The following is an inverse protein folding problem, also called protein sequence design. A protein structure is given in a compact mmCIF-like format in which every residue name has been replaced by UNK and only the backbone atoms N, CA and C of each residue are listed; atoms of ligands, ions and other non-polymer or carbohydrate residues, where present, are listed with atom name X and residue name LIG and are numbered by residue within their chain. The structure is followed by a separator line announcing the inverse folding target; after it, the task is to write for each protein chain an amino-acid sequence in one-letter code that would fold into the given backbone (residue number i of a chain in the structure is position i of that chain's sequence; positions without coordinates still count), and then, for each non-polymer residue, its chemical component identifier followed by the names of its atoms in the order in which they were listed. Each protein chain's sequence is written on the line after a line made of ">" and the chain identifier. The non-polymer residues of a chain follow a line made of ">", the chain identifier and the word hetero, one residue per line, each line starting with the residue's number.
data_IF_935537226807
#
_entry.id   IF_935537226807
#
_cell.length_a   1.000
_cell.length_b   1.000
_cell.length_c   1.000
_cell.angle_alpha   90.00
_cell.angle_beta   90.00
_cell.angle_gamma   90.00
#
_symmetry.space_group_name_H-M   'P 1'
#
loop_
_entity.id
_entity.type
_entity.pdbx_description
1 polymer ?
#
# COMPACT_ATOMS: atom_id res chain seq x y z
N UNK A 1 7.84 -26.24 19.07
CA UNK A 1 6.87 -25.11 19.28
C UNK A 1 8.20 -23.84 18.38
N UNK A 2 8.33 -23.73 16.98
CA UNK A 2 9.41 -23.09 16.79
C UNK A 2 8.84 -21.41 16.56
N UNK A 3 9.47 -20.40 17.26
CA UNK A 3 9.23 -19.02 17.04
C UNK A 3 10.01 -18.31 16.41
N UNK A 4 9.36 -17.70 15.14
CA UNK A 4 10.05 -16.77 14.36
C UNK A 4 10.12 -15.31 14.90
N UNK A 5 10.95 -14.54 15.42
CA UNK A 5 10.59 -13.60 15.43
C UNK A 5 11.44 -12.37 14.06
N UNK A 6 10.53 -10.97 14.02
CA UNK A 6 10.82 -10.09 12.71
C UNK A 6 11.40 -8.89 13.85
N UNK A 7 11.88 -7.63 12.95
CA UNK A 7 11.70 -6.32 13.60
C UNK A 7 11.45 -5.80 12.48
N UNK A 8 10.79 -4.78 12.98
CA UNK A 8 9.98 -4.00 11.48
C UNK A 8 9.25 -2.71 11.99
N UNK A 9 8.92 -1.53 10.87
CA UNK A 9 8.28 -0.79 11.28
C UNK A 9 6.74 -0.92 11.14
N UNK A 10 5.44 -0.88 12.07
CA UNK A 10 4.00 -1.38 11.20
C UNK A 10 3.50 0.15 11.69
N UNK A 11 2.95 0.06 9.99
CA UNK A 11 1.89 1.36 9.93
C UNK A 11 1.00 0.96 9.60
N UNK A 12 -0.37 1.57 9.84
CA UNK A 12 -1.75 1.16 9.84
C UNK A 12 -2.50 2.46 8.50
N UNK A 13 -2.94 1.69 7.34
CA UNK A 13 -4.20 2.42 6.90
C UNK A 13 -5.23 2.52 6.91
N UNK A 14 -5.87 3.54 6.33
CA UNK A 14 -7.50 3.84 6.77
C UNK A 14 -8.44 3.00 6.26
N UNK A 15 -8.14 3.04 5.00
CA UNK A 15 -9.08 1.72 4.20
C UNK A 15 -8.57 1.08 3.37
N UNK A 16 -8.71 -0.25 3.10
CA UNK A 16 -7.91 -1.06 2.15
C UNK A 16 -8.89 -2.30 1.03
N UNK A 17 -8.19 -2.92 0.27
CA UNK A 17 -8.92 -3.66 -0.94
C UNK A 17 -7.95 -4.09 -1.53
N UNK A 18 -8.51 -5.92 -1.53
CA UNK A 18 -7.73 -6.77 -1.55
C UNK A 18 -7.85 -7.34 -0.65
N UNK A 19 -6.40 -8.22 -1.18
CA UNK A 19 -5.84 -9.66 0.48
C UNK A 19 -4.95 -9.03 1.20
N UNK A 20 -3.92 -9.71 1.30
CA UNK A 20 -2.55 -9.94 1.89
C UNK A 20 -1.37 -9.91 0.13
N UNK A 21 -0.14 -9.39 0.52
CA UNK A 21 0.73 -9.51 -0.76
C UNK A 21 2.07 -9.21 -0.04
N UNK A 22 3.20 -9.35 -0.32
CA UNK A 22 4.26 -9.15 0.09
C UNK A 22 6.03 -8.61 -1.05
N UNK A 23 5.96 -7.72 -0.87
CA UNK A 23 7.23 -7.77 -1.53
C UNK A 23 8.61 -6.46 -1.80
N UNK A 24 9.29 -6.10 -2.85
CA UNK A 24 10.14 -5.49 -2.23
C UNK A 24 9.46 -3.93 -2.23
N UNK A 25 9.88 -2.87 -1.51
CA UNK A 25 9.22 -1.77 -1.25
C UNK A 25 9.46 -0.82 -2.37
N UNK A 26 8.78 -0.12 -3.29
CA UNK A 26 8.92 1.08 -4.24
C UNK A 26 8.27 2.33 -4.33
N UNK A 27 8.98 2.65 -3.51
CA UNK A 27 8.76 4.78 -3.67
C UNK A 27 8.99 5.15 -4.61
N UNK A 28 7.76 6.05 -5.34
CA UNK A 28 7.58 6.79 -5.93
C UNK A 28 6.82 7.93 -5.88
N UNK A 29 7.97 8.76 -5.98
CA UNK A 29 7.64 10.41 -5.30
C UNK A 29 7.58 11.46 -6.46
N UNK A 30 5.51 11.88 -6.45
CA UNK A 30 5.53 12.75 -7.29
C UNK A 30 4.93 13.92 -6.68
N UNK A 31 5.48 14.17 -5.71
CA UNK A 31 5.43 15.52 -4.61
C UNK A 31 3.32 15.12 -4.20
N UNK A 32 3.36 16.19 -4.23
CA UNK A 32 1.39 16.06 -3.80
C UNK A 32 0.92 16.03 -5.14
N UNK A 33 1.37 16.15 -6.58
CA UNK A 33 0.71 15.59 -7.79
C UNK A 33 0.15 14.48 -7.09
N UNK A 34 -1.35 14.22 -8.57
CA UNK A 34 -1.61 12.89 -9.21
C UNK A 34 -0.42 11.96 -9.65
N UNK A 35 -0.76 10.62 -9.48
CA UNK A 35 0.49 10.54 -9.97
C UNK A 35 -0.13 9.75 -11.26
N UNK A 36 0.27 9.63 -12.35
CA UNK A 36 -0.02 9.35 -13.65
C UNK A 36 1.09 7.87 -14.35
N UNK A 37 0.41 7.35 -15.58
CA UNK A 37 1.34 6.06 -15.54
C UNK A 37 2.74 7.14 -16.37
N UNK A 38 3.01 8.14 -17.18
CA UNK A 38 4.18 8.70 -17.22
C UNK A 38 5.73 8.50 -16.09
N UNK A 39 4.79 8.95 -14.97
CA UNK A 39 6.10 8.90 -13.89
C UNK A 39 6.19 7.57 -13.04
N UNK A 40 5.44 6.27 -13.79
CA UNK A 40 5.96 4.94 -13.06
C UNK A 40 7.42 4.81 -13.83
N UNK A 41 8.23 4.00 -13.57
CA UNK A 41 9.50 3.36 -13.80
C UNK A 41 9.17 2.30 -14.44
N UNK A 42 9.43 2.03 -15.55
CA UNK A 42 9.28 0.37 -16.71
C UNK A 42 9.40 -0.92 -15.39
N UNK A 43 9.93 -0.97 -14.56
CA UNK A 43 10.51 -2.23 -13.62
C UNK A 43 9.77 -1.72 -12.50
N UNK A 44 8.31 -2.34 -12.50
CA UNK A 44 7.37 -2.24 -10.88
C UNK A 44 7.12 -3.74 -10.67
N UNK A 45 7.20 -5.10 -11.59
CA UNK A 45 6.82 -6.01 -11.55
C UNK A 45 7.61 -6.82 -10.17
N UNK A 46 7.02 -7.49 -9.68
CA UNK A 46 7.34 -8.40 -8.28
C UNK A 46 7.00 -7.10 -6.53
N UNK A 47 7.03 -5.48 -7.14
CA UNK A 47 6.86 -4.78 -6.07
C UNK A 47 5.51 -4.12 -5.36
N UNK A 48 5.81 -3.70 -4.02
CA UNK A 48 5.07 -2.69 -2.99
C UNK A 48 4.81 -1.53 -3.62
N UNK A 49 4.55 -0.79 -4.79
CA UNK A 49 4.61 0.76 -4.94
C UNK A 49 3.99 1.30 -3.82
N UNK A 50 4.35 2.54 -3.01
CA UNK A 50 4.41 3.86 -2.68
C UNK A 50 3.97 4.83 -3.17
N UNK A 51 2.99 5.72 -2.91
CA UNK A 51 3.28 7.14 -3.09
C UNK A 51 2.63 8.11 -2.82
N UNK A 52 2.66 9.29 -1.70
CA UNK A 52 2.58 10.16 -0.95
C UNK A 52 1.01 10.44 -1.59
N UNK A 53 0.58 10.20 -3.20
CA UNK A 53 -0.46 11.47 -3.55
C UNK A 53 -1.45 10.72 -3.80
N UNK A 54 -2.23 11.22 -4.95
CA UNK A 54 -3.73 10.41 -5.72
C UNK A 54 -3.44 9.59 -6.57
N UNK A 55 -3.71 8.36 -7.14
CA UNK A 55 -3.53 7.97 -8.23
C UNK A 55 -4.14 8.11 -9.16
N UNK A 56 -4.22 8.16 -10.41
CA UNK A 56 -5.01 8.06 -11.89
C UNK A 56 -5.18 6.80 -12.22
N UNK A 57 -6.62 6.86 -12.95
CA UNK A 57 -6.58 5.58 -13.08
C UNK A 57 -6.19 4.30 -14.35
N UNK A 58 -5.02 5.39 -15.12
CA UNK A 58 -4.18 5.02 -15.88
C UNK A 58 -2.63 4.34 -15.37
N UNK A 59 -2.45 4.86 -14.01
CA UNK A 59 -1.64 4.19 -13.49
C UNK A 59 -1.73 2.78 -12.91
N UNK A 60 -3.21 2.76 -12.06
CA UNK A 60 -3.50 1.21 -11.45
C UNK A 60 -3.85 0.68 -12.94
N UNK A 61 -4.29 0.83 -14.16
CA UNK A 61 -4.42 -0.25 -14.91
C UNK A 61 -2.80 -0.55 -15.33
N UNK A 62 -1.98 0.39 -15.78
CA UNK A 62 -0.75 -0.21 -15.98
C UNK A 62 -0.15 -0.81 -15.13
N UNK A 63 -0.11 -0.16 -13.77
CA UNK A 63 0.52 -1.26 -12.89
C UNK A 63 0.21 -3.01 -12.65
N UNK A 64 -1.08 -3.03 -12.78
CA UNK A 64 -1.52 -4.21 -12.95
C UNK A 64 -1.04 -5.16 -14.33
N UNK A 65 -1.11 -4.46 -15.38
CA UNK A 65 -0.10 -4.66 -16.46
C UNK A 65 1.20 -5.07 -16.23
N UNK A 66 1.70 -4.40 -15.43
CA UNK A 66 3.35 -4.83 -15.05
C UNK A 66 3.38 -5.78 -13.66
N UNK A 67 2.27 -6.32 -13.43
CA UNK A 67 1.78 -7.11 -12.21
C UNK A 67 2.99 -6.81 -11.13
N UNK A 68 2.33 -5.59 -10.84
CA UNK A 68 2.97 -5.22 -9.44
C UNK A 68 1.84 -5.95 -8.29
N UNK A 69 2.72 -5.93 -6.90
CA UNK A 69 2.35 -6.84 -5.98
C UNK A 69 1.57 -5.98 -4.77
N UNK A 70 0.83 -4.74 -5.21
CA UNK A 70 0.17 -3.80 -4.36
C UNK A 70 0.88 -2.53 -4.43
N UNK A 71 0.03 -1.82 -3.60
CA UNK A 71 -0.02 -0.35 -4.16
C UNK A 71 -0.40 0.21 -3.03
N UNK A 72 0.41 1.15 -2.10
CA UNK A 72 0.08 2.09 -0.53
C UNK A 72 0.28 3.76 -1.50
N UNK A 73 -0.78 3.97 -0.65
CA UNK A 73 -1.42 5.73 -1.75
C UNK A 73 -1.78 6.90 -0.78
N UNK A 74 -1.76 7.75 -0.76
CA UNK A 74 -2.21 9.00 0.07
C UNK A 74 -3.99 8.42 -0.22
N UNK A 75 -4.24 8.78 -1.40
CA UNK A 75 -6.24 8.55 -1.56
C UNK A 75 -6.10 8.26 -2.93
N UNK A 76 -7.37 7.07 -3.28
CA UNK A 76 -7.78 6.72 -4.32
C UNK A 76 -9.32 7.18 -4.17
N UNK A 77 -10.19 7.95 -5.76
CA UNK A 77 -10.97 8.23 -5.69
C UNK A 77 -12.04 6.75 -5.74
N UNK A 78 -13.10 6.86 -4.87
CA UNK A 78 -14.04 5.74 -5.57
C UNK A 78 -14.90 5.50 -6.50
N UNK A 79 -14.66 6.16 -7.31
CA UNK A 79 -15.16 6.22 -8.75
C UNK A 79 -14.10 5.50 -10.04
N UNK A 80 -12.70 6.03 -9.62
CA UNK A 80 -11.63 5.50 -10.03
C UNK A 80 -11.67 3.34 -9.49
N UNK A 81 -12.16 3.63 -8.24
CA UNK A 81 -11.54 1.85 -7.89
C UNK A 81 -13.24 1.11 -8.97
N UNK A 82 -13.87 1.72 -8.93
CA UNK A 82 -15.17 1.09 -9.24
C UNK A 82 -14.83 0.98 -11.05
N UNK A 83 -14.05 1.96 -11.60
CA UNK A 83 -13.97 1.89 -13.22
C UNK A 83 -12.69 0.49 -12.93
N UNK A 84 -11.90 0.30 -12.31
CA UNK A 84 -11.25 -0.80 -11.68
C UNK A 84 -11.20 -1.49 -11.73
N UNK A 85 -12.41 -2.30 -10.74
CA UNK A 85 -13.08 -3.47 -10.12
C UNK A 85 -14.33 -2.83 -10.27
N UNK A 86 -15.59 -3.48 -11.01
CA UNK A 86 -16.62 -3.15 -10.88
C UNK A 86 -17.63 -3.73 -9.80
N UNK A 87 -17.35 -3.44 -8.59
CA UNK A 87 -17.66 -3.71 -7.45
C UNK A 87 -18.08 -2.53 -6.72
N UNK A 88 -18.71 -2.23 -5.80
CA UNK A 88 -19.34 -1.06 -4.75
C UNK A 88 -18.19 -0.66 -3.70
N UNK A 89 -17.01 -0.28 -3.93
CA UNK A 89 -15.82 0.23 -3.18
C UNK A 89 -16.15 0.24 -1.44
N UNK A 90 -17.96 0.56 -1.43
CA UNK A 90 -18.54 1.48 -0.41
C UNK A 90 -19.36 0.29 0.46
N UNK A 91 -19.43 -0.94 0.07
CA UNK A 91 -19.96 -1.90 0.01
C UNK A 91 -19.22 -3.44 0.56
N UNK A 92 -18.24 -3.34 -0.69
CA UNK A 92 -17.01 -4.31 -0.52
C UNK A 92 -16.08 -3.71 -0.45
N UNK A 93 -15.64 -3.76 0.67
CA UNK A 93 -13.87 -3.34 1.36
C UNK A 93 -13.53 -5.07 2.04
N UNK A 94 -12.48 -4.33 2.29
CA UNK A 94 -11.06 -5.55 2.52
C UNK A 94 -10.87 -6.26 1.59
N UNK A 95 -10.99 -8.20 1.84
CA UNK A 95 -10.89 -9.16 0.56
C UNK A 95 -12.31 -9.07 0.34
N UNK A 96 -13.00 -8.65 0.32
CA UNK A 96 -14.21 -8.74 -0.05
C UNK A 96 -14.12 -8.07 -1.81
N UNK A 97 -13.92 -7.86 -1.54
CA UNK A 97 -13.49 -6.59 -3.20
C UNK A 97 -12.00 -7.46 -3.87
N UNK A 98 -12.83 -8.48 -4.69
CA UNK A 98 -11.59 -9.34 -5.60
C UNK A 98 -10.68 -7.60 -6.27
N UNK A 99 -9.49 -8.06 -6.07
CA UNK A 99 -8.44 -7.08 -6.90
C UNK A 99 -7.55 -7.56 -7.50
N UNK A 100 -6.77 -7.34 -8.40
CA UNK A 100 -5.69 -7.81 -9.40
C UNK A 100 -3.94 -7.85 -8.10
N UNK A 101 -4.30 -6.69 -7.14
CA UNK A 101 -3.61 -6.82 -6.09
C UNK A 101 -3.91 -5.81 -5.16
N UNK A 102 -3.56 -6.00 -3.72
CA UNK A 102 -4.01 -5.27 -2.20
C UNK A 102 -3.63 -3.59 -3.02
N UNK A 103 -4.70 -3.03 -2.38
CA UNK A 103 -4.28 -1.62 -2.22
C UNK A 103 -4.53 -1.09 -0.42
N UNK A 104 -4.20 -0.26 -0.39
CA UNK A 104 -4.11 0.30 1.20
C UNK A 104 -4.04 2.19 0.66
N UNK A 105 -5.24 2.53 1.15
CA UNK A 105 -5.41 3.99 1.07
C UNK A 105 -5.43 4.89 2.25
N UNK A 106 -4.04 5.79 2.80
CA UNK A 106 -3.34 5.99 3.98
C UNK A 106 -4.53 7.52 4.17
N UNK A 107 -4.95 7.63 3.77
CA UNK A 107 -6.22 9.06 4.54
C UNK A 107 -7.28 9.23 3.39
N UNK A 108 -7.58 7.95 2.70
CA UNK A 108 -9.13 7.02 2.16
C UNK A 108 -9.08 8.18 0.68
N UNK A 109 -10.48 9.38 0.88
CA UNK A 109 -10.24 9.26 -0.55
C UNK A 109 -10.09 10.55 -1.29
N UNK A 110 -9.70 11.11 -0.14
CA UNK A 110 -8.86 12.42 -1.15
C UNK A 110 -7.59 12.80 -0.05
N UNK A 111 -6.66 13.41 -0.68
CA UNK A 111 -5.66 14.50 0.01
C UNK A 111 -4.20 12.79 0.18
N UNK A 112 -3.50 14.07 0.31
CA UNK A 112 -1.93 13.30 0.56
C UNK A 112 -1.54 12.33 1.52
N UNK A 113 -1.11 11.66 1.33
CA UNK A 113 -0.52 11.21 2.96
C UNK A 113 0.26 11.85 3.86
N UNK A 114 0.50 11.83 5.00
CA UNK A 114 1.01 12.74 6.56
C UNK A 114 2.24 12.34 5.74
N UNK A 115 3.28 13.77 5.99
CA UNK A 115 4.15 13.92 5.95
C UNK A 115 5.23 13.07 6.60
N UNK A 116 5.13 12.56 7.66
CA UNK A 116 5.83 11.86 8.79
C UNK A 116 5.53 10.18 8.28
N UNK A 117 4.37 9.85 8.12
CA UNK A 117 4.35 8.38 7.53
C UNK A 117 4.99 8.40 5.61
N UNK A 118 5.26 9.27 4.89
CA UNK A 118 5.73 9.56 3.93
C UNK A 118 7.63 9.10 4.04
N UNK A 119 7.67 10.14 5.12
CA UNK A 119 8.99 10.09 5.48
C UNK A 119 9.44 8.11 6.05
N UNK A 120 8.89 7.16 6.67
CA UNK A 120 8.80 6.64 6.95
C UNK A 120 9.09 5.76 5.47
N UNK A 121 7.94 5.66 4.87
CA UNK A 121 8.12 5.09 3.39
C UNK A 121 9.58 5.48 2.72
N UNK A 122 10.26 6.31 2.87
CA UNK A 122 11.22 6.70 1.84
C UNK A 122 12.75 6.67 2.33
N UNK A 123 12.81 6.39 3.83
CA UNK A 123 13.54 6.19 4.32
C UNK A 123 13.94 4.17 3.98
N UNK A 124 12.73 3.52 3.48
CA UNK A 124 12.87 2.50 3.25
C UNK A 124 12.23 1.32 2.21
N UNK A 125 13.08 2.51 1.37
CA UNK A 125 13.17 2.12 -0.29
C UNK A 125 13.78 0.74 -0.28
N UNK A 126 13.07 0.05 -1.22
CA UNK A 126 14.07 -1.24 -1.34
C UNK A 126 14.02 -2.20 -0.19
N UNK A 127 13.02 -2.62 0.86
CA UNK A 127 12.94 -2.93 2.12
C UNK A 127 12.11 -3.97 1.63
N UNK A 128 12.13 -5.36 2.51
CA UNK A 128 11.22 -6.01 2.10
C UNK A 128 9.64 -5.60 2.92
N UNK A 129 8.27 -5.53 2.54
CA UNK A 129 7.18 -5.13 3.02
C UNK A 129 6.23 -6.19 2.79
N UNK A 130 5.47 -6.72 3.85
CA UNK A 130 4.07 -7.21 3.69
C UNK A 130 3.17 -6.24 4.18
N UNK A 131 2.00 -6.39 3.55
CA UNK A 131 0.65 -5.44 3.28
C UNK A 131 -0.45 -6.74 3.49
N UNK A 132 -0.90 -6.15 4.37
CA UNK A 132 -2.67 -7.30 4.91
C UNK A 132 -3.58 -5.83 4.60
N UNK A 133 -4.53 -6.10 3.54
CA UNK A 133 -5.23 -4.39 3.25
C UNK A 133 -6.98 -4.91 3.44
N UNK A 134 -6.94 -5.86 4.76
CA UNK A 134 -8.23 -6.10 5.30
C UNK A 134 -8.90 -4.66 5.66
N UNK A 135 -9.88 -4.69 5.44
CA UNK A 135 -11.06 -3.58 6.08
C UNK A 135 -12.29 -3.92 6.46
N UNK A 136 -12.32 -3.91 8.07
CA UNK A 136 -13.86 -4.61 8.96
C UNK A 136 -14.56 -3.00 9.38
N UNK A 137 -15.13 -2.43 9.29
CA UNK A 137 -15.84 -1.54 9.75
C UNK A 137 -17.09 -1.56 10.62
N UNK A 138 -17.65 -3.14 10.62
CA UNK A 138 -18.77 -3.54 11.30
C UNK A 138 -18.24 -4.90 12.14
N UNK A 139 -18.28 -4.59 13.31
CA UNK A 139 -18.13 -5.55 14.81
C UNK A 139 -16.65 -5.87 14.51
N UNK A 140 -16.00 -5.75 15.25
CA UNK A 140 -14.12 -5.73 15.25
C UNK A 140 -13.60 -5.18 14.38
N UNK A 141 -13.56 -3.87 14.91
CA UNK A 141 -12.79 -3.02 13.57
C UNK A 141 -11.64 -3.21 13.16
N UNK A 142 -11.21 -3.72 11.83
CA UNK A 142 -9.92 -4.06 11.42
C UNK A 142 -9.82 -2.94 10.23
N UNK A 143 -8.26 -2.68 10.38
CA UNK A 143 -7.63 -2.02 9.68
C UNK A 143 -6.62 -2.44 8.86
N UNK A 144 -6.05 -1.79 7.42
CA UNK A 144 -5.21 -2.60 6.96
C UNK A 144 -3.98 -1.89 7.23
N UNK A 145 -2.92 -3.37 7.39
CA UNK A 145 -1.51 -3.04 8.15
C UNK A 145 -0.61 -3.44 7.06
N UNK A 146 0.40 -2.35 7.16
CA UNK A 146 1.65 -2.60 6.49
C UNK A 146 2.96 -2.86 7.46
N UNK A 147 3.32 -3.61 6.96
CA UNK A 147 4.93 -4.23 8.24
C UNK A 147 6.00 -4.09 7.25
N UNK A 148 7.18 -2.99 7.12
CA UNK A 148 8.26 -2.66 6.69
C UNK A 148 9.26 -3.31 7.64
N UNK A 149 9.76 -4.82 6.96
CA UNK A 149 10.56 -5.28 7.37
C UNK A 149 12.25 -5.05 7.99
N UNK A 150 12.67 -4.49 8.81
CA UNK A 150 14.44 -4.18 9.28
C UNK A 150 14.88 -5.48 9.43
N UNK A 151 15.87 -5.40 8.71
CA UNK A 151 17.29 -6.06 9.46
C UNK A 151 17.12 -5.80 10.85
N UNK A 152 17.30 -6.83 11.79
CA UNK A 152 18.08 -6.90 13.17
C UNK A 152 18.88 -6.02 13.62
N UNK A 153 18.74 -5.03 14.32
CA UNK A 153 20.35 -4.77 15.23
C UNK A 153 20.97 -6.15 15.27
N UNK A 154 22.35 -5.45 15.04
CA UNK A 154 23.35 -6.72 15.83
C UNK A 154 23.49 -6.61 17.35
N UNK A 155 23.39 -8.00 17.97
CA UNK A 155 23.51 -8.33 18.75
C UNK A 155 24.63 -7.49 19.90
N UNK A 156 23.75 -6.77 20.92
CA UNK A 156 24.75 -5.84 21.94
C UNK A 156 24.51 -4.02 21.79
N UNK A 157 23.70 -3.74 20.69
CA UNK A 157 23.71 -2.29 21.03
C UNK A 157 21.88 -1.97 21.00
N UNK A 158 22.09 -1.73 22.75
CA UNK A 158 20.60 -1.33 22.92
C UNK A 158 20.79 0.24 22.85
N UNK A 159 19.54 0.59 22.89
CA UNK A 159 19.29 2.72 22.60
C UNK A 159 20.18 3.13 23.72
#
# INVERSE_FOLDING_TARGET
>A
MCEIQVYGEELQGAFGYGGESSGTLRVIDCGVKRLTMEALPAELSGKIVVTAGVVAAEALEWMKQQQVLGLICGSLSPTILREFCPQDPLTFLGSRMTMPFPIILMNGWRGAMDKQVWQIFQKHQGALVSVDAETQLRANVIRPRILILLTPPEEGMHP
#
